data_IF_921747214330
#
_entry.id   IF_921747214330
#
_cell.length_a   1.000
_cell.length_b   1.000
_cell.length_c   1.000
_cell.angle_alpha   90.00
_cell.angle_beta   90.00
_cell.angle_gamma   90.00
#
_symmetry.space_group_name_H-M   'P 1'
#
loop_
_entity.id
_entity.type
_entity.pdbx_description
1 polymer ?
#
# COMPACT_ATOMS: atom_id res chain seq x y z
N UNK A 1 -10.30 -8.86 2.45
CA UNK A 1 -9.75 -8.23 4.14
C UNK A 1 -10.07 -7.00 4.03
N UNK A 2 -10.24 -6.22 4.97
CA UNK A 2 -10.12 -5.00 5.59
C UNK A 2 -9.84 -4.80 6.75
N UNK A 3 -9.13 -3.82 6.90
CA UNK A 3 -8.16 -2.73 7.99
C UNK A 3 -8.52 -1.32 7.46
N UNK A 4 -8.93 -1.10 9.04
CA UNK A 4 -9.80 0.35 9.94
C UNK A 4 -8.87 0.55 10.81
N UNK A 5 -8.22 1.87 10.91
CA UNK A 5 -7.65 2.65 12.26
C UNK A 5 -6.93 4.19 11.50
N UNK A 6 -6.30 4.24 13.05
CA UNK A 6 -5.60 5.76 13.05
C UNK A 6 -4.27 5.29 12.88
N UNK A 7 -2.99 6.39 12.50
CA UNK A 7 -2.08 6.85 12.48
C UNK A 7 -2.05 8.19 13.00
N UNK A 8 -0.90 8.71 13.84
CA UNK A 8 -0.31 9.52 14.22
C UNK A 8 1.47 9.81 13.79
N UNK A 9 1.40 11.47 12.99
CA UNK A 9 2.75 10.91 12.20
C UNK A 9 3.94 11.19 13.25
N UNK A 10 3.54 11.42 14.62
CA UNK A 10 5.06 11.49 15.47
C UNK A 10 5.10 9.84 15.30
N UNK A 11 4.27 8.92 15.21
CA UNK A 11 5.08 7.24 15.14
C UNK A 11 5.09 7.76 13.32
N UNK A 12 7.37 7.58 13.41
CA UNK A 12 8.15 8.30 12.30
C UNK A 12 7.50 7.16 11.64
N UNK A 13 6.98 5.47 11.73
CA UNK A 13 6.31 4.04 10.78
C UNK A 13 5.38 3.43 11.19
N UNK A 14 4.29 3.44 10.71
CA UNK A 14 2.93 2.36 11.03
C UNK A 14 3.41 0.91 9.70
N UNK A 15 3.41 -0.03 9.96
CA UNK A 15 3.09 -0.93 9.64
C UNK A 15 1.30 -1.67 9.74
N UNK A 16 1.09 -1.62 8.39
CA UNK A 16 -0.05 -1.83 8.47
C UNK A 16 -0.32 -3.47 8.54
N UNK A 17 -0.30 -4.07 7.13
CA UNK A 17 -0.35 -5.27 7.24
C UNK A 17 0.34 -6.26 5.79
N UNK A 18 0.91 -7.50 6.12
CA UNK A 18 1.48 -8.68 4.81
C UNK A 18 0.71 -9.51 4.75
N UNK A 19 0.36 -9.51 3.34
CA UNK A 19 -0.79 -10.23 2.41
C UNK A 19 -0.09 -10.87 1.24
N UNK A 20 -0.70 -12.05 1.33
CA UNK A 20 -0.07 -12.82 -0.27
C UNK A 20 -0.87 -12.99 -1.29
N UNK A 21 -0.78 -12.34 -2.40
CA UNK A 21 -1.72 -12.42 -3.95
C UNK A 21 -1.32 -13.61 -4.72
N UNK A 22 -2.49 -14.22 -4.93
CA UNK A 22 -2.24 -15.48 -6.27
C UNK A 22 -1.61 -14.66 -7.50
N UNK A 23 -1.06 -15.62 -7.85
CA UNK A 23 -1.01 -15.62 -9.38
C UNK A 23 -1.72 -14.84 -10.63
N UNK A 24 -1.66 -14.06 -11.23
CA UNK A 24 -2.19 -13.63 -12.25
C UNK A 24 -2.75 -14.27 -13.35
N UNK A 25 -4.04 -14.39 -13.77
CA UNK A 25 -4.06 -15.32 -14.76
C UNK A 25 -3.84 -14.32 -16.07
N UNK A 26 -3.28 -14.90 -17.18
CA UNK A 26 -2.99 -14.20 -18.21
C UNK A 26 -4.16 -13.96 -19.30
N UNK A 27 -4.51 -15.01 -18.94
CA UNK A 27 -6.02 -14.81 -19.74
C UNK A 27 -7.22 -14.02 -19.23
N UNK A 28 -7.18 -13.88 -18.12
CA UNK A 28 -7.94 -13.30 -17.54
C UNK A 28 -7.60 -11.67 -15.87
N UNK A 29 -6.81 -11.31 -16.65
CA UNK A 29 -5.74 -10.18 -15.65
C UNK A 29 -6.69 -9.52 -14.75
N UNK A 30 -7.95 -9.36 -15.81
CA UNK A 30 -8.75 -7.69 -14.98
C UNK A 30 -9.18 -8.63 -13.37
N UNK A 31 -9.79 -9.80 -13.72
CA UNK A 31 -10.62 -10.67 -13.00
C UNK A 31 -9.90 -11.03 -11.49
N UNK A 32 -8.72 -11.42 -12.05
CA UNK A 32 -7.89 -12.12 -11.35
C UNK A 32 -6.38 -11.37 -10.20
N UNK A 33 -6.51 -9.68 -10.71
CA UNK A 33 -5.78 -8.94 -10.33
C UNK A 33 -6.33 -8.93 -8.89
N UNK A 34 -5.47 -8.29 -7.99
CA UNK A 34 -5.10 -7.91 -6.13
C UNK A 34 -5.81 -6.05 -6.45
N UNK A 35 -6.76 -6.38 -5.82
CA UNK A 35 -7.02 -4.39 -5.80
C UNK A 35 -6.81 -4.14 -4.19
N UNK A 36 -6.52 -2.78 -3.80
CA UNK A 36 -6.17 -2.40 -2.48
C UNK A 36 -6.54 -1.03 -2.72
N UNK A 37 -8.19 -0.65 -2.03
CA UNK A 37 -8.95 0.25 -2.35
C UNK A 37 -9.11 0.80 -1.09
N UNK A 38 -9.24 2.22 -0.94
CA UNK A 38 -10.00 2.59 0.96
C UNK A 38 -10.06 4.10 0.58
N UNK A 39 -9.78 5.07 2.01
CA UNK A 39 -10.22 5.90 2.15
C UNK A 39 -9.19 6.30 3.02
N UNK A 40 -8.15 7.23 3.57
CA UNK A 40 -7.08 7.73 4.33
C UNK A 40 -7.59 9.09 3.78
N UNK A 41 -7.83 9.73 5.06
CA UNK A 41 -8.48 11.46 5.56
C UNK A 41 -7.62 11.57 6.62
N UNK A 42 -7.19 13.02 6.88
CA UNK A 42 -7.04 13.78 8.09
C UNK A 42 -8.20 14.73 8.62
N UNK A 43 -8.28 14.84 9.59
CA UNK A 43 -8.65 15.66 10.46
C UNK A 43 -8.81 17.21 11.08
N UNK A 44 -6.85 17.31 10.43
CA UNK A 44 -6.21 18.29 10.71
C UNK A 44 -6.06 19.00 9.27
N UNK A 45 -5.22 20.34 9.18
CA UNK A 45 -4.88 20.81 7.96
C UNK A 45 -3.64 20.56 7.59
N UNK A 46 -3.23 20.05 6.51
CA UNK A 46 -2.22 19.21 5.97
C UNK A 46 -1.20 20.06 5.03
N UNK A 47 0.16 20.57 5.43
CA UNK A 47 0.81 21.04 4.53
C UNK A 47 1.67 20.36 3.96
N UNK A 48 2.31 19.14 4.43
CA UNK A 48 2.99 18.37 3.86
C UNK A 48 1.95 16.98 3.33
N UNK A 49 1.98 15.90 2.80
CA UNK A 49 1.54 14.29 2.83
C UNK A 49 2.49 13.41 3.50
N UNK A 50 1.81 12.64 4.21
CA UNK A 50 3.05 11.31 4.31
C UNK A 50 2.92 10.28 3.05
N UNK A 51 3.80 9.22 2.90
CA UNK A 51 3.82 8.54 2.11
C UNK A 51 3.26 7.66 2.56
N UNK A 52 1.98 6.49 1.98
CA UNK A 52 1.63 5.21 2.01
C UNK A 52 2.19 4.57 0.60
N UNK A 53 2.77 3.64 1.51
CA UNK A 53 3.43 2.61 0.65
C UNK A 53 3.37 1.28 0.17
N UNK A 54 2.63 0.47 -0.52
CA UNK A 54 2.42 -0.73 -0.98
C UNK A 54 3.87 -1.35 -1.72
N UNK A 55 4.79 -2.39 -1.10
CA UNK A 55 6.10 -2.94 -2.02
C UNK A 55 5.39 -4.39 -1.52
N UNK A 56 6.59 -4.88 -2.96
CA UNK A 56 6.65 -6.66 -2.99
C UNK A 56 7.65 -6.66 -1.53
N UNK A 57 8.44 -7.80 -0.96
CA UNK A 57 8.92 -8.30 -0.73
C UNK A 57 10.69 -7.85 -1.18
N UNK A 58 11.05 -7.60 -2.54
CA UNK A 58 12.30 -6.98 -2.67
C UNK A 58 12.77 -5.34 -2.29
N UNK A 59 11.37 -4.48 -2.73
CA UNK A 59 11.57 -3.65 -1.91
C UNK A 59 11.39 -3.18 -0.39
N UNK A 60 10.26 -3.99 -0.32
CA UNK A 60 9.99 -4.06 1.58
C UNK A 60 11.18 -3.80 2.82
N UNK A 61 12.01 -5.01 2.79
CA UNK A 61 12.78 -5.14 3.61
C UNK A 61 13.63 -4.00 3.66
N UNK A 62 14.63 -3.75 2.75
CA UNK A 62 15.50 -2.79 2.56
C UNK A 62 14.71 -1.11 3.33
N UNK A 63 13.45 -0.70 2.91
CA UNK A 63 12.60 0.38 2.96
C UNK A 63 12.72 -0.11 4.17
N UNK A 64 12.04 -1.10 4.95
CA UNK A 64 11.61 -1.00 6.24
C UNK A 64 13.29 -1.38 7.19
N UNK A 65 13.85 -2.02 6.89
CA UNK A 65 15.08 -1.80 7.74
C UNK A 65 15.97 -0.20 7.96
N UNK A 66 15.89 0.29 7.12
CA UNK A 66 16.00 1.87 6.90
C UNK A 66 15.26 2.77 7.88
N UNK A 67 14.37 2.38 8.43
CA UNK A 67 13.05 3.10 9.48
C UNK A 67 14.00 2.89 10.79
N UNK A 68 14.71 2.71 11.48
CA UNK A 68 15.82 2.42 12.55
C UNK A 68 16.54 3.55 12.56
N UNK A 69 16.79 3.87 11.66
CA UNK A 69 17.87 5.07 11.20
C UNK A 69 17.44 6.40 12.06
N UNK A 70 18.59 7.25 13.12
CA UNK A 70 18.15 7.69 14.14
C UNK A 70 17.92 8.66 13.72
N UNK A 71 18.74 9.33 12.76
CA UNK A 71 18.31 10.69 12.24
C UNK A 71 17.08 10.45 11.50
N UNK A 72 15.60 11.19 11.18
CA UNK A 72 14.92 10.58 10.37
C UNK A 72 14.94 11.60 8.71
N UNK A 73 15.30 12.12 8.81
CA UNK A 73 15.59 13.14 7.29
C UNK A 73 16.36 11.99 6.35
N UNK A 74 17.89 11.68 7.25
CA UNK A 74 18.27 10.42 6.55
C UNK A 74 18.17 8.60 6.27
N UNK A 75 16.70 8.61 7.02
CA UNK A 75 16.22 7.35 7.56
C UNK A 75 14.89 7.55 5.68
N UNK A 76 14.39 8.98 5.84
CA UNK A 76 13.49 9.30 4.59
C UNK A 76 14.63 9.00 3.56
N UNK A 77 15.80 9.48 3.23
CA UNK A 77 16.40 9.24 2.23
C UNK A 77 17.10 7.82 1.98
N UNK A 78 17.24 7.05 2.91
CA UNK A 78 17.80 5.68 2.60
C UNK A 78 16.64 4.62 2.20
N UNK A 79 15.42 4.97 3.01
CA UNK A 79 14.13 4.30 3.27
C UNK A 79 13.66 3.97 1.30
N UNK A 80 13.37 5.30 1.01
CA UNK A 80 13.10 5.63 -0.20
C UNK A 80 14.41 5.07 -1.70
N UNK A 81 15.80 4.97 -1.54
CA UNK A 81 16.74 5.09 -2.15
C UNK A 81 16.50 4.16 -3.30
N UNK A 82 15.90 2.67 -3.00
CA UNK A 82 15.87 1.99 -4.09
C UNK A 82 14.30 2.11 -4.78
N UNK A 83 13.23 2.51 -3.65
CA UNK A 83 11.75 2.58 -4.75
C UNK A 83 11.99 3.56 -4.84
N UNK A 84 12.37 4.29 -5.21
CA UNK A 84 12.68 5.61 -6.09
C UNK A 84 12.80 5.34 -7.09
N UNK A 85 13.54 4.53 -7.66
CA UNK A 85 14.51 3.93 -8.76
C UNK A 85 13.05 3.36 -9.71
N UNK A 86 12.08 2.56 -8.99
CA UNK A 86 10.91 1.93 -9.51
C UNK A 86 9.73 2.28 -9.29
N UNK A 87 9.53 3.39 -8.51
CA UNK A 87 8.13 3.81 -8.35
C UNK A 87 7.66 5.04 -9.07
N UNK A 88 6.47 5.14 -9.30
CA UNK A 88 5.96 6.12 -10.13
C UNK A 88 5.64 7.51 -9.41
N UNK A 89 6.43 8.33 -9.99
CA UNK A 89 6.04 9.65 -9.51
C UNK A 89 5.74 10.88 -10.81
N UNK A 90 4.25 11.57 -11.13
CA UNK A 90 4.30 12.43 -12.34
C UNK A 90 5.80 13.19 -12.94
N UNK A 91 5.88 13.89 -11.54
CA UNK A 91 6.75 15.07 -11.84
C UNK A 91 8.68 14.15 -11.64
N UNK A 92 8.90 13.11 -10.71
CA UNK A 92 10.27 12.54 -10.64
C UNK A 92 10.71 11.41 -11.32
N UNK A 93 9.55 10.47 -11.60
CA UNK A 93 9.93 9.28 -12.30
C UNK A 93 8.61 8.94 -12.68
N UNK A 94 8.22 8.92 -14.23
CA UNK A 94 6.94 9.30 -15.05
C UNK A 94 6.71 7.28 -15.87
N UNK A 95 8.20 6.73 -15.61
CA UNK A 95 8.22 5.15 -15.95
C UNK A 95 7.89 4.29 -15.34
N UNK A 96 7.85 4.12 -14.04
CA UNK A 96 7.70 3.74 -12.68
C UNK A 96 6.33 2.76 -12.61
N UNK A 97 6.06 1.70 -11.54
CA UNK A 97 5.15 1.11 -11.18
C UNK A 97 4.48 2.28 -10.05
N UNK A 98 3.39 1.71 -9.95
CA UNK A 98 2.26 2.47 -8.77
C UNK A 98 2.90 1.68 -7.37
N UNK A 99 3.49 1.65 -6.73
CA UNK A 99 3.57 1.86 -5.25
C UNK A 99 3.59 2.63 -4.19
N UNK A 100 3.20 4.32 -4.76
CA UNK A 100 3.65 5.29 -3.47
C UNK A 100 2.03 6.18 -3.61
N UNK A 101 1.74 6.29 -2.62
CA UNK A 101 0.57 7.41 -2.76
C UNK A 101 0.96 8.96 -1.86
N UNK A 102 0.38 9.42 -1.84
CA UNK A 102 0.47 11.03 -0.92
C UNK A 102 -0.42 11.00 0.07
N UNK A 103 -0.50 11.04 1.35
CA UNK A 103 -1.45 10.76 2.27
C UNK A 103 -1.66 11.92 3.50
N UNK A 104 -3.18 12.58 3.91
CA UNK A 104 -4.31 11.92 4.17
C UNK A 104 -4.41 12.13 2.05
N UNK A 105 -5.59 11.94 2.09
CA UNK A 105 -6.54 12.58 0.12
C UNK A 105 -7.57 13.34 0.82
N UNK A 106 -7.82 14.85 0.29
CA UNK A 106 -9.03 15.28 0.71
C UNK A 106 -10.17 14.44 0.83
N UNK A 107 -10.89 15.07 1.81
CA UNK A 107 -11.87 14.50 2.26
C UNK A 107 -12.98 14.42 0.97
N UNK A 108 -13.72 13.51 1.03
CA UNK A 108 -15.08 12.81 0.13
C UNK A 108 -14.23 13.32 -1.63
N UNK A 109 -12.75 13.68 -1.87
CA UNK A 109 -12.44 13.55 -3.01
C UNK A 109 -11.04 12.09 -3.45
N UNK A 110 -10.85 12.40 -4.39
CA UNK A 110 -9.50 11.51 -4.87
C UNK A 110 -8.15 11.70 -4.42
N UNK A 111 -6.97 11.09 -3.90
CA UNK A 111 -6.21 11.28 -3.20
C UNK A 111 -5.37 12.08 -4.81
N UNK A 112 -4.89 13.29 -4.57
CA UNK A 112 -3.88 13.55 -5.56
C UNK A 112 -3.15 12.93 -6.56
N UNK A 113 -2.61 12.06 -6.52
CA UNK A 113 -1.70 11.11 -7.82
C UNK A 113 -2.45 10.11 -8.26
N UNK A 114 -4.28 10.17 -8.36
CA UNK A 114 -5.00 9.32 -8.78
C UNK A 114 -5.43 10.55 -10.46
N UNK A 115 -4.68 9.84 -11.17
CA UNK A 115 -4.51 10.61 -12.53
C UNK A 115 -5.40 10.42 -13.04
N UNK A 116 -5.86 8.78 -13.06
CA UNK A 116 -7.58 7.99 -13.59
C UNK A 116 -8.33 7.68 -13.17
N UNK A 117 -9.87 8.58 -12.71
CA UNK A 117 -10.61 8.39 -11.74
C UNK A 117 -11.40 7.13 -12.01
N UNK A 118 -11.13 6.58 -13.45
CA UNK A 118 -12.27 5.15 -13.63
C UNK A 118 -11.77 3.96 -13.16
N UNK A 119 -10.23 3.88 -12.65
CA UNK A 119 -9.64 2.86 -12.38
C UNK A 119 -9.86 2.96 -10.83
N UNK A 120 -10.04 3.87 -10.06
CA UNK A 120 -10.79 4.00 -8.57
C UNK A 120 -12.06 3.22 -8.74
N UNK A 121 -12.49 2.38 -7.89
CA UNK A 121 -13.38 1.60 -6.84
C UNK A 121 -14.44 2.55 -6.67
N UNK A 122 -15.73 3.03 -7.66
CA UNK A 122 -16.66 3.58 -6.23
C UNK A 122 -17.08 4.17 -5.34
N UNK A 123 -16.87 5.03 -4.65
CA UNK A 123 -17.44 5.91 -3.13
C UNK A 123 -15.62 5.56 -2.47
N UNK A 124 -14.79 5.25 -2.76
CA UNK A 124 -13.50 5.26 -2.77
C UNK A 124 -12.26 6.16 -2.84
N UNK A 125 -10.86 7.06 -2.23
CA UNK A 125 -10.42 7.71 -2.65
C UNK A 125 -9.08 7.45 -3.40
N UNK A 126 -8.41 6.21 -3.69
CA UNK A 126 -7.74 5.41 -4.21
C UNK A 126 -7.70 4.46 -4.54
N UNK A 127 -6.83 3.63 -5.52
CA UNK A 127 -7.13 2.27 -5.87
C UNK A 127 -5.58 1.76 -6.43
N UNK A 128 -4.96 0.73 -5.87
CA UNK A 128 -3.54 0.12 -6.34
C UNK A 128 -4.33 -1.16 -7.04
N UNK A 129 -3.64 -1.57 -8.01
CA UNK A 129 -3.96 -2.57 -8.97
C UNK A 129 -2.55 -3.28 -8.55
N UNK A 130 -2.57 -4.97 -8.53
CA UNK A 130 -2.06 -5.45 -7.92
C UNK A 130 -1.81 -6.77 -9.23
N UNK A 131 -0.63 -6.57 -9.74
CA UNK A 131 -0.26 -8.18 -10.57
C UNK A 131 0.90 -8.47 -10.06
N UNK A 132 0.76 -10.04 -10.00
CA UNK A 132 1.88 -11.21 -10.06
C UNK A 132 1.87 -12.00 -11.14
N UNK A 133 2.64 -11.55 -12.63
CA UNK A 133 2.14 -12.51 -13.77
C UNK A 133 3.30 -14.05 -13.57
N UNK A 134 3.89 -13.81 -12.44
CA UNK A 134 5.36 -14.94 -12.44
C UNK A 134 4.62 -16.12 -11.20
N UNK A 135 5.36 -15.67 -9.86
CA UNK A 135 4.58 -16.34 -8.77
C UNK A 135 3.62 -15.22 -7.82
N UNK A 136 3.40 -16.38 -6.70
CA UNK A 136 2.76 -15.57 -5.79
C UNK A 136 3.61 -15.11 -4.99
N UNK A 137 3.82 -13.65 -4.82
CA UNK A 137 4.46 -12.73 -3.78
C UNK A 137 3.82 -12.16 -2.60
N UNK A 138 4.36 -12.04 -1.19
CA UNK A 138 4.30 -10.99 -0.44
C UNK A 138 4.26 -10.01 -0.64
N UNK A 139 3.07 -8.78 -0.19
CA UNK A 139 3.31 -7.81 -0.50
C UNK A 139 2.75 -7.02 0.98
N UNK A 140 3.14 -5.81 0.93
CA UNK A 140 3.14 -4.87 2.33
C UNK A 140 2.99 -4.39 2.48
N UNK A 141 1.84 -3.48 3.63
CA UNK A 141 1.49 -2.22 2.97
C UNK A 141 1.68 -1.86 4.58
N UNK A 142 2.45 -0.29 4.23
CA UNK A 142 2.95 0.85 5.41
C UNK A 142 2.75 1.98 5.04
N UNK A 143 2.52 2.79 6.22
CA UNK A 143 2.67 4.30 6.22
C UNK A 143 4.05 4.95 6.91
N UNK A 144 4.48 5.88 6.21
CA UNK A 144 6.00 6.60 7.20
C UNK A 144 5.94 8.13 6.79
N UNK A 145 6.46 8.58 8.09
CA UNK A 145 5.72 10.23 8.14
C UNK A 145 7.76 11.05 7.34
N UNK A 146 7.10 10.52 6.06
CA UNK A 146 8.05 11.10 5.15
C UNK A 146 7.52 11.82 4.12
N UNK A 147 8.48 13.06 3.47
CA UNK A 147 7.32 13.07 2.02
C UNK A 147 8.60 13.48 0.98
N UNK A 148 7.61 13.43 -0.33
CA UNK A 148 9.15 13.86 -1.51
C UNK A 148 8.69 15.43 -1.82
N UNK A 149 9.45 16.08 -1.81
CA UNK A 149 9.70 17.64 -2.67
C UNK A 149 9.55 17.53 -4.39
N UNK A 150 9.58 18.55 -4.38
CA UNK A 150 9.65 19.28 -5.81
C UNK A 150 10.99 19.10 -6.57
N UNK A 151 11.92 18.59 -5.45
CA UNK A 151 13.79 18.35 -6.03
C UNK A 151 13.72 17.00 -6.48
N UNK A 152 12.57 15.95 -6.14
CA UNK A 152 12.43 14.99 -5.99
C UNK A 152 13.71 14.09 -4.61
N UNK A 153 13.12 14.95 -3.41
CA UNK A 153 14.55 14.31 -2.71
C UNK A 153 13.55 14.26 -1.47
N UNK A 154 14.03 13.08 -0.68
CA UNK A 154 12.87 12.89 0.32
C UNK A 154 12.70 12.92 1.84
N UNK A 155 12.18 13.61 2.46
CA UNK A 155 12.75 14.92 3.72
C UNK A 155 11.72 13.87 4.91
N UNK A 156 11.44 14.39 5.84
CA UNK A 156 11.43 13.29 7.37
C UNK A 156 9.97 14.55 7.35
N UNK A 157 8.70 14.18 7.87
CA UNK A 157 7.53 14.93 8.01
C UNK A 157 7.87 15.35 9.47
N UNK A 158 7.81 16.25 9.55
CA UNK A 158 8.31 16.80 11.39
C UNK A 158 6.74 17.00 12.16
N UNK A 159 5.54 17.20 11.21
CA UNK A 159 4.33 17.87 11.31
C UNK A 159 3.69 17.07 11.92
N UNK A 160 2.88 16.79 13.01
CA UNK A 160 2.36 16.15 14.00
C UNK A 160 0.78 16.34 13.45
N UNK A 161 0.12 15.14 12.66
CA UNK A 161 -1.57 14.82 11.95
C UNK A 161 -1.69 13.45 12.34
N UNK A 162 -3.07 13.43 12.75
CA UNK A 162 -3.77 12.29 12.87
C UNK A 162 -4.56 11.88 11.19
N UNK A 163 -4.42 10.71 11.27
CA UNK A 163 -4.66 10.19 9.67
C UNK A 163 -5.22 8.51 10.06
N UNK A 164 -6.81 9.01 9.74
CA UNK A 164 -8.15 7.95 9.63
C UNK A 164 -7.38 6.92 8.18
N UNK A 165 -7.57 5.69 8.66
CA UNK A 165 -7.67 4.61 7.40
C UNK A 165 -8.97 3.91 7.31
N UNK A 166 -9.37 3.76 6.00
CA UNK A 166 -10.51 2.40 5.75
C UNK A 166 -10.02 1.53 4.87
N UNK A 167 -9.49 0.75 4.44
CA UNK A 167 -9.05 0.39 3.96
C UNK A 167 -9.41 -1.31 2.99
N UNK A 168 -9.66 -1.44 2.12
CA UNK A 168 -9.90 -2.76 1.18
C UNK A 168 -8.53 -3.59 0.92
N UNK A 169 -8.47 -4.57 1.09
CA UNK A 169 -7.58 -5.24 -0.16
C UNK A 169 -8.49 -7.00 0.07
N UNK A 170 -8.62 -7.16 -1.87
CA UNK A 170 -9.15 -7.99 -2.85
C UNK A 170 -8.74 -8.77 -3.49
N UNK A 171 -8.84 -10.27 -3.67
CA UNK A 171 -7.91 -10.77 -4.89
C UNK A 171 -9.20 -10.92 -5.32
N UNK A 172 -8.45 -10.87 -7.12
CA UNK A 172 -9.85 -10.22 -8.05
C UNK A 172 -10.88 -9.12 -8.02
N UNK A 173 -11.32 -8.64 -9.38
CA UNK A 173 -12.12 -7.41 -9.73
C UNK A 173 -13.24 -7.45 -8.58
N UNK A 174 -13.36 -6.23 -8.06
CA UNK A 174 -14.35 -5.86 -6.71
C UNK A 174 -15.58 -5.27 -7.43
N UNK A 175 -15.52 -5.23 -9.18
CA UNK A 175 -16.10 -4.56 -9.68
C UNK A 175 -17.28 -5.92 -10.58
N UNK A 176 -16.98 -7.28 -10.55
CA UNK A 176 -17.76 -8.06 -10.92
C UNK A 176 -19.08 -8.30 -10.18
N UNK A 177 -20.29 -8.43 -10.81
CA UNK A 177 -21.48 -8.49 -10.13
C UNK A 177 -21.52 -10.45 -9.29
N UNK A 178 -20.90 -10.80 -8.96
CA UNK A 178 -20.49 -11.79 -8.00
C UNK A 178 -19.70 -12.29 -7.02
N UNK A 179 -19.87 -11.38 -5.82
CA UNK A 179 -18.49 -11.72 -4.66
C UNK A 179 -19.01 -12.39 -3.69
N UNK A 180 -18.27 -13.52 -4.12
CA UNK A 180 -18.30 -15.08 -2.95
C UNK A 180 -17.18 -14.59 -1.76
N UNK A 181 -17.10 -14.07 -1.16
CA UNK A 181 -15.91 -13.90 -0.17
C UNK A 181 -15.11 -15.24 -0.02
N UNK A 182 -15.91 -16.03 0.13
CA UNK A 182 -14.87 -17.37 0.44
C UNK A 182 -14.18 -18.06 -0.69
N UNK A 183 -14.02 -17.07 -2.14
CA UNK A 183 -13.07 -17.42 -3.18
C UNK A 183 -11.64 -16.39 -3.64
N UNK A 184 -12.14 -15.55 -2.43
CA UNK A 184 -10.46 -14.64 -2.72
C UNK A 184 -10.10 -14.00 -1.18
N UNK A 185 -10.02 -15.05 -0.25
CA UNK A 185 -9.26 -15.18 0.86
C UNK A 185 -6.95 -15.11 0.71
N UNK A 186 -7.13 -14.02 0.88
CA UNK A 186 -5.55 -13.77 1.53
C UNK A 186 -4.99 -15.10 2.35
N UNK A 187 -3.53 -15.25 2.32
CA UNK A 187 -3.24 -15.34 3.23
C UNK A 187 -2.60 -14.33 4.09
N UNK A 188 -2.88 -14.55 5.21
CA UNK A 188 -2.48 -13.08 5.57
C UNK A 188 -1.27 -13.43 7.77
N UNK A 189 -0.51 -13.06 7.35
CA UNK A 189 -0.09 -12.61 8.44
C UNK A 189 -0.19 -11.45 9.56
N UNK A 190 -1.04 -11.65 10.51
CA UNK A 190 -1.09 -10.63 11.34
C UNK A 190 -0.29 -10.93 12.98
N UNK A 191 0.78 -9.70 12.31
CA UNK A 191 1.75 -9.94 14.01
C UNK A 191 0.32 -9.56 15.13
N UNK A 192 -0.02 -10.43 15.89
CA UNK A 192 0.10 -10.90 17.24
C UNK A 192 0.80 -12.15 17.67
N UNK A 193 1.87 -11.71 17.81
CA UNK A 193 2.35 -13.54 18.78
C UNK A 193 2.29 -13.60 19.71
N UNK A 194 1.67 -14.82 20.54
CA UNK A 194 2.07 -15.67 20.27
C UNK A 194 1.26 -17.13 19.16
N UNK A 195 1.78 -17.79 18.66
CA UNK A 195 1.28 -19.29 18.64
C UNK A 195 1.05 -18.66 16.74
N UNK A 196 2.14 -19.10 15.46
CA UNK A 196 1.86 -19.73 14.29
C UNK A 196 1.10 -20.48 14.09
N UNK A 197 0.61 -19.70 12.72
CA UNK A 197 -0.59 -20.21 11.87
C UNK A 197 -0.24 -20.83 10.50
N UNK A 198 0.28 -21.68 10.51
CA UNK A 198 0.60 -22.17 8.75
C UNK A 198 -0.31 -22.73 8.33
N UNK A 199 -1.14 -22.10 7.12
CA UNK A 199 -2.19 -22.97 6.43
C UNK A 199 -1.17 -23.49 5.16
N UNK A 200 -0.95 -24.54 5.29
CA UNK A 200 -0.61 -25.33 4.18
C UNK A 200 -1.94 -26.36 3.42
N UNK A 201 -2.15 -26.02 2.07
CA UNK A 201 -3.65 -26.56 1.72
C UNK A 201 -3.07 -28.21 1.42
N UNK A 202 -3.64 -28.93 1.74
CA UNK A 202 -3.84 -30.14 1.49
C UNK A 202 -4.05 -30.42 -0.08
N UNK A 203 -3.50 -31.13 -1.26
CA UNK A 203 -3.96 -31.52 -2.85
C UNK A 203 -4.36 -32.86 -2.31
N UNK A 204 -5.78 -32.54 -2.18
CA UNK A 204 -6.91 -33.52 -2.73
C UNK A 204 -7.22 -34.18 -3.35
N UNK A 205 -6.26 -35.23 -3.75
CA UNK A 205 -6.78 -36.43 -5.15
C UNK A 205 -8.06 -36.31 -4.68
N UNK A 206 -8.62 -36.19 -6.19
CA UNK A 206 -9.93 -37.30 -6.62
C UNK A 206 -9.63 -37.39 -8.37
#
# INVERSE_FOLDING_TARGET
MHIVGSWNTKDFFKFLVKFGVQKTNPHNQKESHGYIFGNITSRSNVTHPAAFAVLDRGYFLEYYGNRSVANKEKACARMFNKVSTMAFDEKCFDQGEDFLRKVPCPEGQLCVDEDIPWNVIKHHQFTFIIEDLKQPRFWYISMVACYRDSSCQWHHLDEEMDIDYDIWLVNGSPNISGYNPFLYQFSVDRQVNPFVTVFSVDEGEG
#
